data_IF_454866740484
#
_entry.id   IF_454866740484
#
_cell.length_a   1.000
_cell.length_b   1.000
_cell.length_c   1.000
_cell.angle_alpha   90.00
_cell.angle_beta   90.00
_cell.angle_gamma   90.00
#
_symmetry.space_group_name_H-M   'P 1'
#
loop_
_entity.id
_entity.type
_entity.pdbx_description
1 polymer ?
#
# COMPACT_ATOMS: atom_id res chain seq x y z
N UNK A 1 8.44 8.72 -19.23
CA UNK A 1 7.79 9.15 -18.19
C UNK A 1 5.85 8.46 -18.13
N UNK A 2 5.59 8.11 -19.56
CA UNK A 2 4.00 7.22 -19.71
C UNK A 2 4.13 5.71 -18.71
N UNK A 3 5.22 5.33 -18.61
CA UNK A 3 5.23 3.48 -17.83
C UNK A 3 4.85 3.72 -16.50
N UNK A 4 5.39 4.70 -15.74
CA UNK A 4 5.35 5.08 -14.71
C UNK A 4 4.17 5.88 -13.63
N UNK A 5 3.61 6.80 -14.32
CA UNK A 5 2.90 7.44 -13.72
C UNK A 5 1.06 6.22 -12.81
N UNK A 6 1.10 5.45 -13.54
CA UNK A 6 -0.15 4.28 -12.50
C UNK A 6 0.99 4.15 -11.50
N UNK A 7 2.19 3.51 -11.81
CA UNK A 7 2.81 3.26 -10.26
C UNK A 7 2.99 4.57 -8.75
N UNK A 8 2.92 5.45 -9.51
CA UNK A 8 3.13 6.99 -8.68
C UNK A 8 1.44 7.11 -8.22
N UNK A 9 0.78 6.39 -8.99
CA UNK A 9 -0.93 6.41 -8.38
C UNK A 9 -1.38 5.75 -7.47
N UNK A 10 -0.56 4.55 -7.02
CA UNK A 10 -0.66 3.40 -6.49
C UNK A 10 -0.06 3.26 -5.46
N UNK A 11 1.01 4.11 -5.12
CA UNK A 11 1.88 4.13 -4.44
C UNK A 11 1.18 5.61 -3.52
N UNK A 12 0.90 6.53 -4.43
CA UNK A 12 0.01 7.84 -3.56
C UNK A 12 -0.89 7.16 -2.64
N UNK A 13 -2.13 6.39 -3.10
CA UNK A 13 -2.85 5.72 -2.50
C UNK A 13 -2.22 4.67 -1.30
N UNK A 14 -1.05 3.83 -1.39
CA UNK A 14 -1.06 2.93 -0.60
C UNK A 14 -0.41 4.08 0.75
N UNK A 15 0.48 5.06 0.70
CA UNK A 15 0.49 5.89 0.98
C UNK A 15 -0.89 6.76 1.79
N UNK A 16 -1.85 7.35 1.19
CA UNK A 16 -2.60 7.59 1.41
C UNK A 16 -3.59 6.69 2.76
N UNK A 17 -3.30 5.34 2.86
CA UNK A 17 -4.28 3.87 3.56
C UNK A 17 -3.27 3.80 4.45
N UNK A 18 -1.92 3.79 4.41
CA UNK A 18 -1.25 3.92 5.41
C UNK A 18 -1.61 4.83 6.66
N UNK A 19 -1.67 6.30 6.37
CA UNK A 19 -1.86 7.19 7.19
C UNK A 19 -3.33 7.12 8.10
N UNK A 20 -4.26 6.78 6.92
CA UNK A 20 -5.37 6.81 7.40
C UNK A 20 -5.41 5.42 8.45
N UNK A 21 -4.88 4.58 8.08
CA UNK A 21 -5.07 3.41 8.91
C UNK A 21 -4.13 3.36 10.50
N UNK A 22 -3.53 4.36 10.26
CA UNK A 22 -2.40 4.64 11.73
C UNK A 22 -3.19 5.34 12.23
N UNK A 23 -3.48 6.35 11.93
CA UNK A 23 -4.79 7.53 12.35
C UNK A 23 -6.37 6.57 13.10
N UNK A 24 -7.02 5.48 12.10
CA UNK A 24 -7.80 4.63 12.40
C UNK A 24 -7.47 3.58 14.18
N UNK A 25 -6.40 3.29 13.76
CA UNK A 25 -5.58 2.80 14.84
C UNK A 25 -5.41 3.04 16.11
N UNK A 26 -5.03 4.60 16.25
CA UNK A 26 -4.74 5.48 17.38
C UNK A 26 -6.31 5.93 17.58
N UNK A 27 -7.21 5.85 16.80
CA UNK A 27 -8.88 5.77 17.74
C UNK A 27 -9.13 4.68 18.30
N UNK A 28 -8.97 3.38 17.38
CA UNK A 28 -9.22 2.25 18.40
C UNK A 28 -8.69 1.99 19.66
N UNK A 29 -6.74 2.17 19.50
CA UNK A 29 -6.52 2.42 20.82
C UNK A 29 -7.15 3.45 21.73
N UNK A 30 -7.31 4.43 21.36
CA UNK A 30 -8.36 5.31 22.62
C UNK A 30 -9.49 4.50 22.90
N UNK A 31 -10.46 4.34 22.33
CA UNK A 31 -11.81 3.79 22.47
C UNK A 31 -11.64 2.47 23.44
N UNK A 32 -10.37 1.40 23.17
CA UNK A 32 -10.02 0.41 24.12
C UNK A 32 -9.61 0.69 25.14
N UNK A 33 -8.53 2.07 25.26
CA UNK A 33 -7.80 1.87 26.71
C UNK A 33 -7.19 0.80 26.47
N UNK A 34 -6.85 0.35 25.93
CA UNK A 34 -5.05 -1.02 26.15
C UNK A 34 -3.87 0.02 26.42
N UNK A 35 -3.03 -0.76 27.18
CA UNK A 35 -1.90 0.21 27.83
C UNK A 35 -0.98 0.15 27.26
N UNK A 36 -0.90 -0.05 26.14
CA UNK A 36 0.21 -0.11 24.72
C UNK A 36 -0.55 0.53 23.34
N UNK A 37 -0.01 1.55 23.16
CA UNK A 37 -0.57 2.52 21.59
C UNK A 37 -0.04 1.69 20.45
N UNK A 38 0.99 0.92 20.52
CA UNK A 38 1.87 0.60 19.76
C UNK A 38 1.47 -1.02 19.11
N UNK A 39 0.75 -1.72 20.26
CA UNK A 39 0.43 -3.16 20.21
C UNK A 39 -0.90 -3.01 19.39
N UNK A 40 -1.93 -2.16 19.76
CA UNK A 40 -3.41 -1.97 19.20
C UNK A 40 -2.74 -0.87 17.85
N UNK A 41 -2.52 -0.19 17.39
CA UNK A 41 -2.52 0.97 16.26
C UNK A 41 -1.78 0.72 14.74
N UNK A 42 -0.22 -0.46 15.70
CA UNK A 42 0.96 -0.76 14.22
C UNK A 42 -0.47 -1.90 13.33
N UNK A 43 -0.59 -2.73 14.41
CA UNK A 43 -1.20 -4.46 13.74
C UNK A 43 -3.06 -3.66 12.58
N UNK A 44 -3.35 -2.85 13.34
CA UNK A 44 -4.69 -1.91 12.83
C UNK A 44 -4.40 -1.29 11.58
N UNK A 45 -3.26 -0.50 11.69
CA UNK A 45 -2.66 0.35 10.32
C UNK A 45 -2.71 -0.38 9.46
N UNK A 46 -1.40 -1.69 9.29
CA UNK A 46 -1.05 -2.47 8.27
C UNK A 46 -2.48 -3.13 7.88
N UNK A 47 -3.40 -3.88 8.86
CA UNK A 47 -4.55 -4.51 8.39
C UNK A 47 -5.53 -3.52 7.27
N UNK A 48 -5.82 -2.25 7.79
CA UNK A 48 -6.71 -1.69 7.45
C UNK A 48 -6.27 -0.62 6.05
N UNK A 49 -4.45 -1.14 6.08
CA UNK A 49 -3.57 -0.29 5.02
C UNK A 49 -3.61 -1.14 3.75
N UNK A 50 -3.46 -2.22 4.31
CA UNK A 50 -3.76 -3.81 3.07
C UNK A 50 -4.75 -3.80 2.49
N UNK A 51 -5.70 -3.92 3.63
CA UNK A 51 -7.40 -4.10 3.10
C UNK A 51 -7.89 -2.81 2.18
N UNK A 52 -7.60 -2.06 2.44
CA UNK A 52 -7.83 -0.83 1.47
C UNK A 52 -7.30 -0.49 0.55
N UNK A 53 -5.83 -1.12 0.03
CA UNK A 53 -4.88 -1.03 -0.96
C UNK A 53 -5.80 -1.82 -1.91
N UNK A 54 -5.97 -3.03 -1.37
CA UNK A 54 -6.89 -4.38 -2.27
C UNK A 54 -8.40 -3.41 -2.57
N UNK A 55 -8.86 -3.26 -1.78
CA UNK A 55 -9.71 -2.46 -2.42
C UNK A 55 -9.73 -2.13 -3.78
N UNK A 56 -8.80 -0.80 -3.31
CA UNK A 56 -8.17 -0.30 -4.70
C UNK A 56 -8.03 -0.46 -5.71
N UNK A 57 -7.03 -1.69 -5.27
CA UNK A 57 -6.72 -2.24 -6.76
C UNK A 57 -7.75 -2.83 -7.59
N UNK A 58 -9.00 -3.61 -6.85
CA UNK A 58 -10.29 -4.39 -7.53
C UNK A 58 -10.84 -3.07 -8.10
N UNK A 59 -11.28 -2.11 -7.49
CA UNK A 59 -11.59 -0.80 -8.05
C UNK A 59 -11.22 -0.59 -9.45
N UNK A 60 -9.59 -0.05 -9.12
CA UNK A 60 -8.87 -0.02 -10.41
C UNK A 60 -8.64 -1.15 -11.80
N UNK A 61 -9.19 -2.02 -11.38
CA UNK A 61 -8.92 -2.89 -11.89
C UNK A 61 -10.20 -2.89 -13.55
N UNK A 62 -10.75 -1.79 -13.27
CA UNK A 62 -11.61 -1.84 -14.55
C UNK A 62 -11.17 -0.66 -15.56
N UNK A 63 -9.96 -0.01 -15.05
CA UNK A 63 -8.98 0.56 -15.76
C UNK A 63 -7.80 0.36 -16.55
N UNK A 64 -7.71 -0.17 -17.59
CA UNK A 64 -6.35 -0.46 -18.07
C UNK A 64 -5.22 0.08 -18.21
N UNK A 65 -5.08 1.72 -17.71
CA UNK A 65 -4.01 2.25 -17.56
C UNK A 65 -3.49 1.55 -16.85
N UNK A 66 -4.07 1.99 -15.44
CA UNK A 66 -4.17 1.53 -13.71
C UNK A 66 -3.25 0.22 -13.47
N UNK A 67 -3.98 -0.75 -14.46
CA UNK A 67 -3.01 -2.38 -14.41
C UNK A 67 -1.77 -2.36 -14.48
N UNK A 68 -1.35 -1.18 -15.05
CA UNK A 68 -0.13 -2.00 -15.98
C UNK A 68 0.55 -1.43 -14.73
N UNK A 69 0.51 -0.32 -13.60
CA UNK A 69 1.36 0.03 -12.49
C UNK A 69 1.49 -1.07 -11.48
N UNK A 70 1.17 -2.19 -11.45
CA UNK A 70 1.57 -3.09 -10.97
C UNK A 70 1.40 -4.18 -11.48
N UNK A 71 1.65 -4.45 -13.03
CA UNK A 71 1.88 -5.89 -14.02
C UNK A 71 3.02 -6.82 -13.80
N UNK A 72 4.02 -6.17 -12.97
CA UNK A 72 5.25 -6.98 -12.73
C UNK A 72 5.89 -6.45 -11.22
N UNK A 73 7.42 -7.09 -11.03
CA UNK A 73 8.31 -6.73 -10.26
C UNK A 73 8.29 -5.06 -10.41
N UNK A 74 9.31 -4.88 -11.55
CA UNK A 74 9.87 -3.60 -11.50
C UNK A 74 8.74 -2.30 -11.10
N UNK A 75 7.67 -2.80 -11.52
CA UNK A 75 5.97 -1.85 -11.33
C UNK A 75 5.71 -1.84 -10.08
N UNK A 76 5.83 -3.21 -9.46
CA UNK A 76 5.67 -3.11 -7.49
C UNK A 76 6.63 -2.36 -6.78
N UNK A 77 8.11 -2.73 -7.12
CA UNK A 77 9.16 -1.62 -6.61
C UNK A 77 8.92 -0.25 -6.91
N UNK A 78 8.39 -0.05 -7.93
CA UNK A 78 7.99 1.61 -8.19
C UNK A 78 6.91 2.50 -7.60
N UNK A 79 5.73 1.36 -7.19
CA UNK A 79 4.74 1.46 -6.52
C UNK A 79 5.01 1.51 -5.14
N UNK A 80 5.99 0.61 -4.24
CA UNK A 80 6.86 1.04 -2.82
C UNK A 80 7.32 2.03 -2.92
N UNK A 81 8.35 2.26 -3.74
CA UNK A 81 9.31 3.35 -3.69
C UNK A 81 8.50 4.78 -3.57
N UNK A 82 7.90 4.78 -4.32
CA UNK A 82 6.59 6.03 -4.68
C UNK A 82 5.54 6.43 -3.15
N UNK A 83 5.29 5.25 -2.59
CA UNK A 83 4.43 5.59 -1.74
C UNK A 83 5.61 6.37 -0.38
N UNK A 84 6.64 5.65 -0.18
CA UNK A 84 7.85 6.32 0.46
C UNK A 84 7.87 7.78 0.33
N UNK A 85 8.03 7.99 -0.59
CA UNK A 85 8.20 9.07 -1.14
C UNK A 85 7.01 9.84 -0.62
N UNK A 86 5.78 9.69 -1.62
CA UNK A 86 4.70 10.54 -1.04
C UNK A 86 4.61 10.60 0.87
N UNK A 87 5.24 9.87 1.54
CA UNK A 87 5.09 9.94 3.12
C UNK A 87 5.53 11.31 3.32
N UNK A 88 6.98 11.85 3.36
CA UNK A 88 6.89 13.00 3.45
C UNK A 88 6.57 14.58 3.08
N UNK A 89 6.61 14.16 1.56
CA UNK A 89 5.56 15.00 0.78
C UNK A 89 3.77 15.54 0.93
N UNK A 90 3.59 14.77 1.75
CA UNK A 90 2.07 14.57 2.28
C UNK A 90 2.27 14.72 3.69
N UNK A 91 2.90 14.15 4.78
CA UNK A 91 3.24 14.40 6.39
C UNK A 91 3.63 15.80 6.16
N UNK A 92 4.79 15.93 5.89
CA UNK A 92 5.59 17.63 6.15
C UNK A 92 4.44 18.54 6.35
N UNK A 93 3.43 18.97 5.23
CA UNK A 93 2.62 20.02 5.05
C UNK A 93 1.65 20.23 6.06
N UNK A 94 1.41 18.77 6.05
CA UNK A 94 0.08 18.09 7.57
C UNK A 94 0.38 19.02 8.53
N UNK A 95 1.61 18.38 8.95
CA UNK A 95 2.48 18.31 10.75
C UNK A 95 2.29 19.97 10.62
N UNK A 96 2.96 20.35 9.62
CA UNK A 96 3.36 21.94 9.37
C UNK A 96 1.63 23.09 9.86
N UNK A 97 0.89 22.31 8.95
CA UNK A 97 -0.24 23.00 9.42
C UNK A 97 -1.47 23.07 10.45
N UNK A 98 -1.17 21.92 11.06
CA UNK A 98 -1.60 21.38 12.53
C UNK A 98 -0.39 21.59 13.83
N UNK A 99 0.39 22.41 13.77
CA UNK A 99 1.27 22.29 14.35
C UNK A 99 2.13 23.68 14.60
N UNK A 100 2.16 24.28 13.91
CA UNK A 100 2.57 25.57 13.21
C UNK A 100 4.09 25.32 12.94
N UNK A 101 4.86 24.09 12.95
CA UNK A 101 6.45 24.35 12.60
C UNK A 101 6.83 23.03 11.69
N UNK A 102 8.04 22.90 11.43
CA UNK A 102 8.40 22.38 10.49
C UNK A 102 8.33 20.64 11.39
N UNK A 103 7.88 19.65 10.71
CA UNK A 103 8.56 18.23 11.17
C UNK A 103 10.27 17.82 11.07
N UNK A 104 10.30 17.15 12.44
CA UNK A 104 11.99 16.81 12.39
C UNK A 104 12.02 15.77 11.62
N UNK A 105 13.43 15.26 11.15
CA UNK A 105 13.98 14.17 10.09
C UNK A 105 13.86 12.81 11.07
N UNK A 106 13.37 13.18 12.32
CA UNK A 106 13.02 12.08 13.52
C UNK A 106 11.92 11.45 13.09
N UNK A 107 10.81 12.40 12.93
CA UNK A 107 9.48 11.90 12.24
C UNK A 107 9.15 11.06 11.25
N UNK A 108 10.27 11.43 9.70
CA UNK A 108 9.66 11.07 8.38
C UNK A 108 10.78 9.63 8.92
N UNK A 109 11.90 9.30 9.60
CA UNK A 109 12.13 8.10 9.78
C UNK A 109 11.16 7.19 10.39
N UNK A 110 10.61 7.54 11.75
CA UNK A 110 9.53 6.96 12.20
C UNK A 110 7.86 6.90 11.06
N UNK A 111 8.06 7.42 9.94
CA UNK A 111 7.14 6.96 9.35
C UNK A 111 7.11 5.59 8.28
N UNK A 112 8.60 6.14 7.71
CA UNK A 112 8.98 5.37 7.30
C UNK A 112 9.19 3.74 7.52
N UNK A 113 10.03 3.48 8.98
CA UNK A 113 9.49 2.67 9.97
C UNK A 113 8.30 1.61 10.16
N UNK A 114 7.07 2.40 9.71
CA UNK A 114 6.05 1.95 9.52
C UNK A 114 5.69 1.73 8.36
N UNK A 115 5.77 2.22 7.56
CA UNK A 115 5.61 1.93 5.81
C UNK A 115 6.23 1.08 4.85
N UNK A 116 7.32 0.79 5.58
CA UNK A 116 8.24 -0.15 4.89
C UNK A 116 7.29 -1.45 4.69
N UNK A 117 7.46 -2.11 6.46
CA UNK A 117 7.01 -3.22 6.30
C UNK A 117 5.27 -3.35 6.10
N UNK A 118 4.37 -2.47 6.09
CA UNK A 118 3.35 -2.38 5.94
C UNK A 118 2.69 -2.53 4.44
N UNK A 119 3.43 -1.65 3.94
CA UNK A 119 3.70 -1.51 2.08
C UNK A 119 3.97 -2.94 1.85
N UNK A 120 5.31 -3.61 2.37
CA UNK A 120 5.63 -4.83 1.60
C UNK A 120 4.29 -5.94 2.12
N UNK A 121 3.80 -5.62 3.02
CA UNK A 121 2.90 -6.53 3.30
C UNK A 121 1.80 -6.42 1.97
N UNK A 122 1.47 -5.28 2.11
CA UNK A 122 0.17 -4.99 1.01
C UNK A 122 0.59 -5.48 0.40
N UNK A 123 1.63 -5.43 -0.54
CA UNK A 123 2.24 -5.62 -2.08
C UNK A 123 2.26 -7.20 -2.16
N UNK A 124 2.78 -8.02 -1.13
CA UNK A 124 2.87 -9.57 -1.19
C UNK A 124 1.91 -10.03 -1.18
N UNK A 125 0.73 -9.38 -0.43
CA UNK A 125 -0.89 -9.95 -0.01
C UNK A 125 -1.75 -9.63 -1.73
N UNK A 126 -1.47 -8.47 -2.01
CA UNK A 126 -1.65 -8.84 -3.35
C UNK A 126 -0.92 -9.72 -4.74
N UNK A 127 0.38 -9.78 -4.73
CA UNK A 127 0.89 -10.51 -5.31
C UNK A 127 0.20 -12.08 -4.89
N UNK A 128 -0.15 -12.91 -4.01
CA UNK A 128 -0.73 -14.05 -3.24
C UNK A 128 -2.18 -13.90 -3.83
N UNK A 129 -2.68 -12.66 -3.25
CA UNK A 129 -4.11 -12.98 -4.10
C UNK A 129 -4.67 -12.95 -5.63
N UNK A 130 -3.43 -12.37 -6.22
CA UNK A 130 -3.48 -12.21 -7.88
C UNK A 130 -3.27 -13.94 -8.12
N UNK A 131 -2.14 -14.67 -7.57
CA UNK A 131 -2.15 -16.24 -7.71
C UNK A 131 -3.24 -17.22 -7.61
N UNK A 132 -3.91 -16.75 -6.38
CA UNK A 132 -5.08 -17.49 -5.95
C UNK A 132 -6.20 -17.24 -6.79
N UNK A 133 -6.15 -16.07 -7.59
CA UNK A 133 -7.14 -15.64 -8.30
C UNK A 133 -6.92 -16.19 -9.89
N UNK A 134 -6.13 -16.77 -10.41
CA UNK A 134 -5.46 -17.04 -11.87
C UNK A 134 -4.94 -18.81 -11.48
N UNK A 135 -6.10 -19.71 -11.19
CA UNK A 135 -5.97 -20.79 -11.46
C UNK A 135 -6.00 -21.41 -12.57
N UNK A 136 -4.15 -21.77 -13.00
CA UNK A 136 -4.18 -22.49 -13.79
C UNK A 136 -5.08 -22.84 -14.93
N UNK A 137 -5.30 -21.59 -16.15
CA UNK A 137 -4.97 -22.20 -17.44
C UNK A 137 -4.14 -23.26 -18.36
N UNK A 138 -4.06 -24.34 -17.69
CA UNK A 138 -3.28 -25.22 -17.97
C UNK A 138 -3.54 -26.78 -18.39
N UNK A 139 -4.90 -26.95 -17.98
CA UNK A 139 -5.38 -28.20 -18.22
C UNK A 139 -6.13 -28.13 -20.09
N UNK A 140 -6.16 -27.58 -20.95
CA UNK A 140 -6.62 -27.24 -22.28
C UNK A 140 -5.32 -27.91 -23.06
N UNK A 141 -5.75 -29.24 -23.07
CA UNK A 141 -5.10 -30.32 -24.18
C UNK A 141 -4.30 -29.52 -25.33
N UNK A 142 -3.01 -29.87 -25.88
CA UNK A 142 -2.65 -29.01 -26.59
C UNK A 142 -3.00 -29.58 -28.27
N UNK A 143 -4.05 -29.13 -28.61
CA UNK A 143 -4.41 -29.74 -29.56
C UNK A 143 -3.34 -29.94 -30.77
N UNK A 144 -2.79 -30.94 -30.58
CA UNK A 144 -1.50 -31.26 -31.72
C UNK A 144 -0.43 -32.36 -31.08
N UNK A 145 -1.02 -33.02 -29.68
CA UNK A 145 -0.67 -34.58 -29.50
C UNK A 145 -1.05 -35.36 -31.33
N UNK A 146 -0.03 -35.76 -31.86
CA UNK A 146 -0.02 -37.11 -32.28
C UNK A 146 -1.19 -36.41 -33.78
N UNK A 147 -0.55 -36.03 -34.95
CA UNK A 147 -0.03 -36.09 -36.50
C UNK A 147 1.77 -36.56 -36.87
#
# INVERSE_FOLDING_TARGET
>A
MRRYGPSLLHGLFLCLMNMGGVLVGYEIWVATGAPNQVSVQVPTGIVLSTAGFLVWVALSARITSLTRGLAGALSLAATFISALIWAPVIFVPLHHGVTGYWTSRGNIVACWFFQLPANGIALLTLVAWRRLRSPVANDQPRPGRDA
#
